data_IF_466273802043
#
_entry.id   IF_466273802043
#
_cell.length_a   1.000
_cell.length_b   1.000
_cell.length_c   1.000
_cell.angle_alpha   90.00
_cell.angle_beta   90.00
_cell.angle_gamma   90.00
#
_symmetry.space_group_name_H-M   'P 1'
#
loop_
_entity.id
_entity.type
_entity.pdbx_description
1 polymer ?
#
# COMPACT_ATOMS: atom_id res chain seq x y z
N UNK A 1 2.91 14.12 -12.06
CA UNK A 1 3.94 12.99 -11.71
C UNK A 1 4.85 12.51 -12.70
N UNK A 2 6.49 12.33 -11.28
CA UNK A 2 7.45 12.16 -12.40
C UNK A 2 8.40 11.02 -11.21
N UNK A 3 8.67 10.28 -12.29
CA UNK A 3 9.85 9.19 -11.57
C UNK A 3 10.82 9.10 -12.42
N UNK A 4 12.09 10.01 -11.08
CA UNK A 4 13.56 9.50 -11.94
C UNK A 4 14.20 8.39 -11.32
N UNK A 5 14.71 7.76 -11.96
CA UNK A 5 15.35 6.22 -11.97
C UNK A 5 16.94 6.53 -12.38
N UNK A 6 17.79 6.13 -10.82
CA UNK A 6 19.12 6.01 -11.01
C UNK A 6 19.98 4.53 -11.34
N UNK A 7 20.22 4.37 -11.88
CA UNK A 7 20.81 2.77 -12.21
C UNK A 7 22.10 2.61 -11.69
N UNK A 8 22.30 1.95 -11.13
CA UNK A 8 24.00 2.03 -10.40
C UNK A 8 24.23 0.22 -10.85
N UNK A 9 26.02 -0.23 -10.82
CA UNK A 9 26.32 -1.41 -11.24
C UNK A 9 25.49 -2.00 -10.27
N UNK A 10 25.52 -1.92 -8.81
CA UNK A 10 25.08 -2.46 -7.45
C UNK A 10 23.47 -1.91 -7.15
N UNK A 11 22.89 -0.94 -7.27
CA UNK A 11 21.58 -0.35 -6.86
C UNK A 11 21.23 0.33 -7.99
N UNK A 12 19.30 0.23 -7.66
CA UNK A 12 18.54 0.92 -8.47
C UNK A 12 18.15 2.03 -7.82
N UNK A 13 17.76 3.32 -7.92
CA UNK A 13 17.41 4.30 -7.08
C UNK A 13 16.49 4.81 -7.56
N UNK A 14 14.91 5.34 -7.23
CA UNK A 14 14.20 5.55 -7.57
C UNK A 14 13.78 7.35 -6.98
N UNK A 15 12.73 8.27 -7.08
CA UNK A 15 12.83 9.19 -6.75
C UNK A 15 11.29 9.38 -7.48
N UNK A 16 10.25 9.74 -6.18
CA UNK A 16 8.41 10.16 -7.24
C UNK A 16 8.48 11.24 -6.20
N UNK A 17 7.79 11.93 -7.11
CA UNK A 17 7.41 13.89 -6.74
C UNK A 17 6.36 13.74 -5.74
N UNK A 18 6.21 14.91 -5.11
CA UNK A 18 5.68 14.74 -3.70
C UNK A 18 4.27 14.37 -3.99
N UNK A 19 3.36 14.83 -4.79
CA UNK A 19 2.42 14.44 -5.09
C UNK A 19 1.73 12.84 -5.85
N UNK A 20 3.14 12.33 -6.51
CA UNK A 20 3.06 10.62 -6.63
C UNK A 20 3.21 9.77 -5.74
N UNK A 21 4.03 10.14 -4.29
CA UNK A 21 4.05 9.87 -3.03
C UNK A 21 2.82 10.09 -2.18
N UNK A 22 2.06 11.39 -2.04
CA UNK A 22 0.82 11.74 -1.41
C UNK A 22 -0.18 10.78 -2.65
N UNK A 23 0.06 10.44 -3.60
CA UNK A 23 -1.22 10.17 -4.10
C UNK A 23 -0.85 8.52 -3.43
N UNK A 24 -0.02 7.58 -3.60
CA UNK A 24 -0.14 6.37 -3.34
C UNK A 24 -0.46 6.09 -1.39
N UNK A 25 0.37 7.16 -0.68
CA UNK A 25 0.09 7.49 0.49
C UNK A 25 -1.47 6.99 0.51
N UNK A 26 -2.55 7.90 0.09
CA UNK A 26 -3.93 7.98 0.06
C UNK A 26 -4.16 6.79 -0.17
N UNK A 27 -3.96 6.51 -1.83
CA UNK A 27 -4.43 4.90 -1.77
C UNK A 27 -4.79 4.00 -0.87
N UNK A 28 -3.18 3.41 -0.38
CA UNK A 28 -2.82 2.45 0.58
C UNK A 28 -3.83 2.90 1.73
N UNK A 29 -3.52 3.87 2.25
CA UNK A 29 -4.78 4.37 3.40
C UNK A 29 -6.31 4.42 3.04
N UNK A 30 -6.87 4.43 1.71
CA UNK A 30 -7.91 4.20 1.36
C UNK A 30 -8.43 2.65 1.44
N UNK A 31 -7.27 1.77 1.09
CA UNK A 31 -7.33 0.13 1.29
C UNK A 31 -7.73 -0.01 2.35
N UNK A 32 -6.83 0.04 3.28
CA UNK A 32 -6.50 0.07 4.61
C UNK A 32 -7.73 0.31 5.39
N UNK A 33 -8.42 1.37 5.06
CA UNK A 33 -9.85 1.75 5.66
C UNK A 33 -10.60 0.68 5.19
N UNK A 34 -11.22 0.37 3.99
CA UNK A 34 -11.96 -0.31 3.30
C UNK A 34 -12.06 -1.51 4.13
N UNK A 35 -10.25 -2.09 4.24
CA UNK A 35 -10.56 -3.62 4.97
C UNK A 35 -10.68 -3.56 6.16
N UNK A 36 -10.00 -2.13 6.80
CA UNK A 36 -10.89 -2.26 8.73
C UNK A 36 -11.89 -2.39 8.87
N UNK A 37 -12.99 -1.57 8.22
CA UNK A 37 -14.41 -0.85 8.53
C UNK A 37 -15.19 -2.37 7.95
N UNK A 38 -14.76 -3.13 6.70
CA UNK A 38 -15.14 -4.48 6.47
C UNK A 38 -14.97 -5.61 7.94
N UNK A 39 -13.91 -6.05 8.78
CA UNK A 39 -13.43 -6.62 9.40
C UNK A 39 -13.85 -6.33 10.79
N UNK A 40 -14.46 -4.66 11.52
CA UNK A 40 -14.93 -4.80 12.04
C UNK A 40 -16.64 -4.73 12.21
N UNK A 41 -16.69 -4.74 10.74
CA UNK A 41 -18.60 -5.11 10.55
C UNK A 41 -18.97 -6.37 10.64
N UNK A 42 -17.99 -7.45 10.43
CA UNK A 42 -17.97 -9.11 9.54
C UNK A 42 -17.43 -9.26 10.46
N UNK A 43 -16.65 -9.18 11.38
CA UNK A 43 -15.56 -9.82 12.32
C UNK A 43 -14.42 -10.76 11.09
N UNK A 44 -14.71 -10.69 10.43
CA UNK A 44 -14.32 -11.64 9.43
C UNK A 44 -13.17 -10.92 8.37
N UNK A 45 -11.92 -11.99 8.12
CA UNK A 45 -10.93 -11.13 6.69
C UNK A 45 -10.93 -12.77 5.89
N UNK A 46 -11.44 -12.87 4.86
CA UNK A 46 -11.43 -13.30 3.61
C UNK A 46 -11.68 -14.66 3.67
N UNK A 47 -13.06 -14.85 4.33
CA UNK A 47 -13.73 -16.07 4.71
C UNK A 47 -13.53 -16.93 6.16
N UNK A 48 -12.45 -16.80 7.09
CA UNK A 48 -11.62 -16.64 8.08
C UNK A 48 -12.24 -15.91 8.96
N UNK A 49 -12.22 -16.05 10.19
CA UNK A 49 -13.32 -15.15 11.80
C UNK A 49 -11.70 -14.74 11.75
N UNK A 50 -11.97 -13.58 12.70
CA UNK A 50 -10.64 -13.34 13.37
C UNK A 50 -10.84 -12.78 14.87
N UNK A 51 -9.61 -13.34 15.65
CA UNK A 51 -9.84 -13.47 16.84
C UNK A 51 -10.30 -12.24 17.82
N UNK A 52 -10.82 -12.73 18.39
CA UNK A 52 -11.44 -11.70 19.72
C UNK A 52 -10.49 -10.67 20.04
N UNK A 53 -9.26 -11.00 20.15
CA UNK A 53 -8.37 -10.08 21.03
C UNK A 53 -8.29 -9.14 19.94
N UNK A 54 -7.92 -9.57 18.57
CA UNK A 54 -7.52 -9.00 17.10
C UNK A 54 -8.97 -8.44 16.89
N UNK A 55 -9.72 -7.95 17.50
CA UNK A 55 -10.98 -7.32 16.60
C UNK A 55 -11.25 -6.21 17.95
N UNK A 56 -11.00 -6.53 19.51
CA UNK A 56 -10.43 -5.88 20.21
C UNK A 56 -9.85 -4.43 20.51
N UNK A 57 -8.68 -5.13 19.86
CA UNK A 57 -7.71 -3.56 19.52
C UNK A 57 -8.15 -3.04 18.19
N UNK A 58 -8.58 -3.75 17.26
CA UNK A 58 -8.92 -2.84 16.09
C UNK A 58 -10.07 -2.14 16.62
N UNK A 59 -11.21 -2.08 17.77
CA UNK A 59 -12.34 -1.38 17.83
C UNK A 59 -11.27 -0.14 18.95
N UNK A 60 -10.75 -0.51 19.66
CA UNK A 60 -9.91 0.36 20.17
C UNK A 60 -9.24 1.39 19.26
N UNK A 61 -8.54 0.90 18.39
CA UNK A 61 -8.34 1.63 17.57
C UNK A 61 -9.09 2.67 16.74
N UNK A 62 -10.09 2.45 16.90
CA UNK A 62 -11.33 2.95 15.81
C UNK A 62 -11.49 4.35 16.78
N UNK A 63 -12.08 3.88 18.10
CA UNK A 63 -12.27 5.04 19.00
C UNK A 63 -11.04 5.92 19.07
N UNK A 64 -9.94 5.55 19.25
CA UNK A 64 -8.52 6.61 18.95
C UNK A 64 -8.29 7.69 17.73
N UNK A 65 -9.57 6.95 16.59
CA UNK A 65 -9.60 7.69 15.55
C UNK A 65 -7.82 7.15 14.15
N UNK A 66 -7.83 6.03 14.54
CA UNK A 66 -6.21 5.01 14.03
C UNK A 66 -6.95 4.06 13.17
N UNK A 67 -6.56 4.02 11.65
CA UNK A 67 -7.02 2.68 10.46
C UNK A 67 -5.76 1.29 11.56
N UNK A 68 -6.20 0.40 11.60
CA UNK A 68 -5.30 -0.52 12.03
C UNK A 68 -6.26 -1.87 11.91
N UNK A 69 -6.20 -2.48 10.79
CA UNK A 69 -6.28 -3.79 9.82
C UNK A 69 -5.97 -4.84 10.77
N UNK A 70 -6.20 -5.96 10.67
CA UNK A 70 -6.19 -6.83 11.50
C UNK A 70 -4.23 -6.97 11.09
N UNK A 71 -3.66 -7.15 9.65
CA UNK A 71 -2.41 -7.62 9.65
C UNK A 71 -1.71 -6.10 10.10
N UNK A 72 -2.38 -5.08 10.32
CA UNK A 72 -1.36 -4.00 11.28
C UNK A 72 -1.31 -4.34 12.61
N UNK A 73 -1.87 -5.17 13.49
CA UNK A 73 -2.43 -5.63 15.34
C UNK A 73 -0.47 -6.07 15.79
N UNK A 74 -0.29 -6.74 14.41
CA UNK A 74 1.02 -7.30 15.16
C UNK A 74 2.43 -6.44 15.00
N UNK A 75 1.92 -5.26 14.60
CA UNK A 75 3.08 -4.15 14.30
C UNK A 75 3.46 -4.16 13.08
N UNK A 76 3.56 -5.16 12.03
CA UNK A 76 3.70 -5.42 10.53
C UNK A 76 3.13 -3.69 10.10
N UNK A 77 4.14 -3.16 9.36
CA UNK A 77 3.92 -2.13 8.77
C UNK A 77 4.26 -1.94 7.15
N UNK A 78 3.71 -2.55 6.23
CA UNK A 78 3.66 -2.36 4.42
C UNK A 78 3.40 -3.57 4.07
N UNK A 79 2.13 -3.31 4.04
CA UNK A 79 1.29 -4.20 3.56
C UNK A 79 1.86 -4.21 2.18
N UNK A 80 2.28 -2.83 1.71
CA UNK A 80 2.39 -2.94 0.18
C UNK A 80 3.49 -3.38 -0.78
N UNK A 81 3.43 -3.96 -1.58
CA UNK A 81 4.96 -4.60 -2.55
C UNK A 81 4.72 -3.55 -3.79
N UNK A 82 6.22 -2.92 -3.72
CA UNK A 82 6.52 -1.98 -4.98
C UNK A 82 7.51 -2.66 -5.62
N UNK A 83 6.93 -2.63 -6.89
CA UNK A 83 7.74 -3.05 -8.19
C UNK A 83 7.43 -1.96 -9.37
N UNK A 84 9.06 -1.67 -9.82
CA UNK A 84 9.39 -1.23 -11.09
C UNK A 84 9.03 -1.50 -12.39
N UNK A 85 8.76 -1.55 -13.52
CA UNK A 85 8.38 -2.62 -14.44
C UNK A 85 8.88 -1.50 -15.64
N UNK A 86 9.96 -1.99 -16.42
CA UNK A 86 10.89 -0.95 -17.44
C UNK A 86 9.52 -1.77 -18.64
N UNK A 87 9.18 -0.29 -19.38
CA UNK A 87 8.90 -0.62 -20.72
C UNK A 87 9.81 0.84 -22.11
N UNK A 88 9.43 -0.19 -22.83
CA UNK A 88 10.81 0.44 -23.77
C UNK A 88 10.67 1.61 -23.77
N UNK A 89 9.50 2.84 -23.64
CA UNK A 89 10.09 4.20 -23.41
C UNK A 89 9.48 4.65 -22.25
N UNK A 90 8.76 3.61 -21.06
CA UNK A 90 8.37 3.83 -19.74
C UNK A 90 8.96 3.26 -18.95
N UNK A 91 8.84 3.76 -17.73
CA UNK A 91 8.53 3.05 -16.37
C UNK A 91 7.12 3.02 -15.58
N UNK A 92 6.99 1.70 -15.23
CA UNK A 92 5.81 1.92 -14.49
C UNK A 92 5.87 1.41 -12.98
N UNK A 93 5.50 1.86 -11.77
CA UNK A 93 5.53 1.74 -10.51
C UNK A 93 4.11 1.33 -10.38
N UNK A 94 4.71 -0.01 -10.05
CA UNK A 94 3.13 -1.22 -9.31
C UNK A 94 3.34 -0.91 -7.97
N UNK A 95 2.08 -0.74 -7.48
CA UNK A 95 2.05 -1.07 -5.78
C UNK A 95 0.94 -1.85 -5.94
N UNK A 96 1.44 -2.79 -4.94
CA UNK A 96 0.52 -4.01 -4.86
C UNK A 96 0.24 -4.41 -3.29
N UNK A 97 -0.91 -4.35 -2.76
CA UNK A 97 -1.40 -4.30 -1.78
C UNK A 97 -2.08 -5.97 -1.31
N UNK A 98 -0.34 -6.69 -0.39
CA UNK A 98 -0.40 -7.79 -0.37
C UNK A 98 -1.86 -8.51 0.03
N UNK A 99 -2.47 -7.94 0.97
CA UNK A 99 -3.35 -8.18 2.15
C UNK A 99 -4.66 -8.61 0.93
N UNK A 100 -4.95 -7.63 0.14
CA UNK A 100 -6.28 -7.56 -1.00
C UNK A 100 -6.01 -7.84 -2.26
N UNK A 101 -4.88 -7.81 -2.53
CA UNK A 101 -4.21 -8.35 -3.96
C UNK A 101 -4.80 -6.61 -4.57
N UNK A 102 -5.44 -5.85 -4.49
CA UNK A 102 -5.57 -4.27 -4.91
C UNK A 102 -4.38 -4.00 -5.52
N UNK A 103 -4.13 -3.60 -6.98
CA UNK A 103 -3.20 -3.16 -7.45
C UNK A 103 -3.55 -1.15 -7.91
N UNK A 104 -2.47 -0.57 -7.95
CA UNK A 104 -1.80 0.81 -8.35
C UNK A 104 -1.23 0.77 -9.21
N UNK A 105 -1.40 1.36 -10.15
CA UNK A 105 -0.36 1.78 -11.54
C UNK A 105 -0.13 2.77 -11.45
N UNK A 106 1.06 3.55 -11.90
CA UNK A 106 1.37 4.48 -11.78
C UNK A 106 2.11 4.55 -13.38
N UNK A 107 2.44 5.39 -14.07
CA UNK A 107 2.94 5.23 -15.53
C UNK A 107 4.13 6.60 -15.61
N UNK A 108 5.11 6.01 -16.03
CA UNK A 108 5.88 8.01 -16.43
C UNK A 108 6.78 7.73 -17.80
N UNK A 109 6.57 8.55 -18.41
CA UNK A 109 7.75 8.58 -19.48
C UNK A 109 9.14 8.59 -18.79
N UNK A 110 10.36 8.01 -19.51
CA UNK A 110 11.72 8.03 -19.66
C UNK A 110 12.05 8.63 -20.62
N UNK A 111 12.37 10.22 -19.99
CA UNK A 111 12.81 11.39 -21.29
C UNK A 111 14.38 10.46 -21.36
N UNK A 112 14.83 10.71 -22.22
CA UNK A 112 16.68 10.62 -22.67
C UNK A 112 16.98 11.84 -22.24
N UNK A 113 17.95 11.49 -21.20
CA UNK A 113 18.68 12.43 -20.88
C UNK A 113 20.20 13.00 -21.52
#
# INVERSE_FOLDING_TARGET
MSIEVERGKNKIAFRLSAESFDYVSSWELSVDKTVFEEQLSTGMFRGSDLDRDVLTIMRQAKEEGRILPYYGVGGSRGACIYSFIPAENQCQLQVKHSATDNVLEISTSLEAV
#
